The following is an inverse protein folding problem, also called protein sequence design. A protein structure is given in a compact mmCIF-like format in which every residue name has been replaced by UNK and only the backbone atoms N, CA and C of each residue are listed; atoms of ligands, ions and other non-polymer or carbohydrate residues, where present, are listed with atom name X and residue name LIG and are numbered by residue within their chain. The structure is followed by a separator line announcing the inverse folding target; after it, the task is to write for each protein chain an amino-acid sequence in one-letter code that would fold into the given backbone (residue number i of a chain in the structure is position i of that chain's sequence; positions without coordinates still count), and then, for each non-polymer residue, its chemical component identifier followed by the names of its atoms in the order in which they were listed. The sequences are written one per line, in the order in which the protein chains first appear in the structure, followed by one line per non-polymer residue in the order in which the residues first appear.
data_IF_037330932736
#
_entry.id   IF_037330932736
#
_cell.length_a   1.000
_cell.length_b   1.000
_cell.length_c   1.000
_cell.angle_alpha   90.00
_cell.angle_beta   90.00
_cell.angle_gamma   90.00
#
_symmetry.space_group_name_H-M   'P 1'
#
loop_
_entity.id
_entity.type
_entity.pdbx_description
1 polymer ?
#
# COMPACT_ATOMS: atom_id res chain seq x y z
N UNK A 1 15.51 18.89 1.68
CA UNK A 1 14.51 19.38 2.39
C UNK A 1 14.01 17.85 3.46
N UNK A 2 14.21 18.77 4.53
CA UNK A 2 12.92 17.24 5.04
C UNK A 2 11.74 17.15 4.90
N UNK A 3 11.18 15.53 4.52
CA UNK A 3 10.10 15.34 4.37
C UNK A 3 9.24 15.47 5.53
N UNK A 4 8.68 16.73 6.29
CA UNK A 4 7.95 16.29 7.33
C UNK A 4 6.89 17.25 6.92
N UNK A 5 5.35 17.28 8.14
CA UNK A 5 4.68 17.64 8.24
C UNK A 5 4.36 18.59 9.56
N UNK A 6 4.24 19.85 9.50
CA UNK A 6 4.64 20.86 10.78
C UNK A 6 2.35 20.83 11.25
N UNK A 7 2.41 20.45 11.98
CA UNK A 7 0.95 20.35 12.27
C UNK A 7 1.31 21.76 14.03
N UNK A 8 0.08 22.56 13.69
CA UNK A 8 -0.03 23.42 15.21
C UNK A 8 -1.42 23.12 15.63
N UNK A 9 -1.48 22.84 16.99
CA UNK A 9 -2.64 22.57 17.49
C UNK A 9 -3.22 24.16 18.57
N UNK A 10 -4.03 24.81 17.76
CA UNK A 10 -4.34 26.37 17.80
C UNK A 10 -5.07 26.19 19.36
N UNK A 11 -5.54 24.97 19.68
CA UNK A 11 -6.19 24.96 21.25
C UNK A 11 -5.09 25.02 22.16
N UNK A 12 -3.84 24.46 21.89
CA UNK A 12 -2.68 24.31 23.05
C UNK A 12 -1.23 25.37 22.25
N UNK A 13 -1.80 25.66 21.16
CA UNK A 13 -0.17 26.69 20.70
C UNK A 13 0.53 25.75 20.58
N UNK A 14 0.55 24.47 21.11
CA UNK A 14 1.74 23.42 20.35
C UNK A 14 1.88 23.14 19.24
N UNK A 15 2.96 23.33 18.75
CA UNK A 15 3.90 22.42 17.25
C UNK A 15 4.36 21.35 17.49
N UNK A 16 4.10 20.68 15.88
CA UNK A 16 4.34 18.86 15.83
C UNK A 16 5.19 18.91 15.18
N UNK A 17 6.01 18.06 14.37
CA UNK A 17 6.50 17.45 13.62
C UNK A 17 6.39 16.42 12.97
N UNK A 18 6.00 15.71 12.08
CA UNK A 18 5.32 14.99 11.38
C UNK A 18 6.09 13.85 10.49
N UNK A 19 7.04 13.13 10.45
CA UNK A 19 7.46 12.55 9.15
C UNK A 19 6.48 12.25 7.65
N UNK A 20 6.96 11.94 6.69
CA UNK A 20 5.96 11.82 5.89
C UNK A 20 6.63 10.72 5.03
N UNK A 21 5.93 9.52 4.33
CA UNK A 21 6.36 8.90 3.96
C UNK A 21 5.48 8.04 3.12
N UNK A 22 5.78 7.93 1.54
CA UNK A 22 5.24 7.66 0.63
C UNK A 22 3.93 8.20 0.48
N UNK A 23 4.07 9.57 0.36
CA UNK A 23 2.92 10.26 0.33
C UNK A 23 1.78 10.42 1.80
N UNK A 24 2.46 9.74 2.91
CA UNK A 24 1.18 9.49 3.85
C UNK A 24 2.14 9.72 5.37
N UNK A 25 1.45 10.16 6.42
CA UNK A 25 1.90 10.13 7.92
C UNK A 25 1.40 9.10 8.54
N UNK A 26 1.68 8.48 9.51
CA UNK A 26 1.09 7.57 10.52
C UNK A 26 0.18 8.04 11.17
N UNK A 27 -1.20 8.15 11.06
CA UNK A 27 -2.11 8.48 12.17
C UNK A 27 -1.63 7.93 13.65
N UNK A 28 -1.04 7.25 13.93
CA UNK A 28 -0.30 7.28 15.44
C UNK A 28 0.32 7.80 16.27
N UNK A 29 0.99 8.99 15.31
CA UNK A 29 1.96 10.71 15.16
C UNK A 29 0.84 11.54 16.11
N UNK A 30 -0.37 11.46 15.46
CA UNK A 30 -1.55 12.21 15.87
C UNK A 30 -1.98 12.20 17.35
N UNK A 31 -1.72 11.06 17.70
CA UNK A 31 -1.90 10.68 19.32
C UNK A 31 -1.07 11.58 20.47
N UNK A 32 0.39 12.08 19.52
CA UNK A 32 1.33 13.25 20.24
C UNK A 32 -0.16 14.47 20.83
N UNK A 33 -1.20 14.72 19.75
CA UNK A 33 -1.60 16.35 20.09
C UNK A 33 -2.81 15.78 20.74
N UNK A 34 -2.53 16.98 22.12
CA UNK A 34 -3.45 16.62 23.03
C UNK A 34 -4.00 18.09 23.98
N UNK A 35 -5.56 18.12 23.97
CA UNK A 35 -5.67 19.13 24.88
C UNK A 35 -5.00 19.27 26.68
N UNK A 36 -5.54 18.16 27.17
CA UNK A 36 -4.94 17.61 28.48
C UNK A 36 -3.78 16.30 28.29
N UNK A 37 -2.99 16.02 29.38
CA UNK A 37 -2.47 14.94 29.11
C UNK A 37 -2.78 14.09 29.13
N UNK A 38 -3.93 13.75 30.26
CA UNK A 38 -4.65 12.32 30.21
C UNK A 38 -5.44 11.90 29.33
N UNK A 39 -5.69 12.91 28.33
CA UNK A 39 -6.50 12.40 26.96
C UNK A 39 -5.78 11.67 26.09
N UNK A 40 -6.87 10.83 25.37
CA UNK A 40 -6.02 9.57 24.40
C UNK A 40 -5.40 10.34 23.32
N UNK A 41 -5.86 11.36 23.14
CA UNK A 41 -4.95 11.72 21.55
C UNK A 41 -5.61 12.02 20.33
N UNK A 42 -5.92 13.05 19.67
CA UNK A 42 -6.10 13.50 18.06
C UNK A 42 -6.21 11.94 17.28
N UNK A 43 -7.74 11.60 16.79
CA UNK A 43 -7.58 10.22 15.72
C UNK A 43 -8.23 10.72 14.73
N UNK A 44 -7.38 10.33 13.77
CA UNK A 44 -8.32 10.28 12.35
C UNK A 44 -9.41 10.02 12.09
N UNK A 45 -10.63 11.12 11.97
CA UNK A 45 -11.96 10.12 11.44
C UNK A 45 -11.91 10.50 9.70
N UNK A 46 -11.78 9.31 9.46
CA UNK A 46 -12.04 8.60 7.67
C UNK A 46 -12.83 7.23 7.44
N UNK A 47 -14.08 7.67 7.26
CA UNK A 47 -14.88 6.60 6.87
C UNK A 47 -14.56 5.70 6.17
N UNK A 48 -14.85 4.74 6.26
CA UNK A 48 -14.36 4.04 4.23
C UNK A 48 -12.82 3.81 4.39
N UNK A 49 -11.94 4.16 4.92
CA UNK A 49 -10.45 4.60 4.65
C UNK A 49 -9.90 5.37 3.66
N UNK A 50 -11.15 6.37 2.96
CA UNK A 50 -11.01 6.78 1.35
C UNK A 50 -9.43 7.31 1.40
N UNK A 51 -9.08 7.97 2.67
CA UNK A 51 -7.80 9.00 2.32
C UNK A 51 -6.75 8.20 3.62
N UNK A 52 -6.61 6.79 4.15
CA UNK A 52 -6.19 5.99 5.28
C UNK A 52 -5.67 4.76 3.93
N UNK A 53 -3.95 5.21 3.92
CA UNK A 53 -3.19 4.08 3.31
C UNK A 53 -2.97 2.95 4.62
N UNK A 54 -3.92 1.69 4.27
CA UNK A 54 -3.91 0.84 5.53
C UNK A 54 -2.59 -0.36 5.89
N UNK A 55 -1.94 -0.25 4.16
CA UNK A 55 -1.21 -0.89 4.16
C UNK A 55 0.15 -1.00 3.26
N UNK A 56 1.50 -1.64 3.29
CA UNK A 56 2.34 -1.49 2.18
C UNK A 56 2.16 -2.60 1.53
N UNK A 57 2.16 -1.98 0.12
CA UNK A 57 1.88 -3.32 -0.65
C UNK A 57 2.65 -3.41 -2.09
N UNK A 58 3.40 -4.38 -2.42
CA UNK A 58 4.32 -4.73 -3.76
C UNK A 58 3.28 -5.52 -4.85
N UNK A 59 2.01 -5.71 -4.67
CA UNK A 59 1.24 -7.00 -5.57
C UNK A 59 0.77 -6.29 -6.35
N UNK A 60 0.37 -4.97 -6.71
CA UNK A 60 -0.93 -4.64 -7.26
C UNK A 60 -0.92 -2.68 -7.07
N UNK A 61 -0.82 -2.31 -8.39
CA UNK A 61 -0.83 -0.78 -8.56
C UNK A 61 -1.67 -0.07 -9.31
N UNK A 62 -2.76 0.76 -8.94
CA UNK A 62 -3.67 1.38 -10.12
C UNK A 62 -3.67 2.88 -10.01
N UNK A 63 -3.78 3.55 -10.80
CA UNK A 63 -4.05 4.65 -11.55
C UNK A 63 -5.18 4.44 -12.17
N UNK A 64 -6.15 5.30 -11.61
CA UNK A 64 -8.03 5.57 -12.22
C UNK A 64 -7.68 6.50 -12.98
N UNK A 65 -7.34 7.61 -13.03
CA UNK A 65 -7.35 8.85 -14.15
C UNK A 65 -6.36 8.30 -15.14
N UNK A 66 -5.50 7.97 -14.92
CA UNK A 66 -4.77 7.29 -16.09
C UNK A 66 -5.11 6.18 -16.81
N UNK A 67 -5.85 5.43 -16.18
CA UNK A 67 -6.51 3.66 -16.71
C UNK A 67 -5.46 2.84 -16.54
N UNK A 68 -4.46 2.70 -15.64
CA UNK A 68 -3.07 1.98 -15.37
C UNK A 68 -3.50 0.93 -14.29
N UNK A 69 -3.34 -0.34 -14.81
CA UNK A 69 -3.33 -1.42 -13.87
C UNK A 69 -2.23 -2.11 -13.88
N UNK A 70 -1.27 -2.44 -12.81
CA UNK A 70 -0.66 -2.87 -12.77
C UNK A 70 -0.14 -4.05 -11.51
N UNK A 71 0.43 -5.62 -12.31
CA UNK A 71 0.87 -6.51 -11.29
C UNK A 71 2.00 -6.70 -11.00
N UNK A 72 2.43 -6.91 -10.07
CA UNK A 72 4.04 -6.81 -9.79
C UNK A 72 4.84 -5.90 -10.75
N UNK A 73 4.39 -4.81 -11.47
CA UNK A 73 5.42 -3.88 -12.04
C UNK A 73 4.65 -4.42 -13.40
N UNK A 74 4.36 -4.91 -13.79
CA UNK A 74 3.74 -5.77 -15.59
C UNK A 74 2.09 -5.18 -15.60
N UNK A 75 1.64 -3.86 -16.48
CA UNK A 75 0.84 -3.58 -16.81
C UNK A 75 -0.04 -4.80 -17.23
N UNK A 76 -1.45 -4.54 -17.23
CA UNK A 76 -2.55 -5.92 -17.50
C UNK A 76 -2.24 -6.22 -18.84
N UNK A 77 -2.27 -5.60 -19.46
CA UNK A 77 -2.55 -5.42 -20.67
C UNK A 77 -1.27 -6.65 -21.54
N UNK A 78 0.12 -6.35 -20.72
CA UNK A 78 1.44 -7.39 -21.87
C UNK A 78 0.91 -8.48 -20.66
N UNK A 79 0.49 -8.82 -19.32
CA UNK A 79 0.18 -10.00 -18.98
C UNK A 79 -1.04 -11.03 -19.57
N UNK A 80 -2.08 -10.43 -19.70
CA UNK A 80 -3.74 -10.53 -20.90
C UNK A 80 -3.06 -10.99 -22.36
N UNK A 81 -1.87 -10.52 -22.78
CA UNK A 81 -1.54 -10.88 -24.06
C UNK A 81 -0.59 -11.99 -23.93
N UNK A 82 0.75 -11.89 -23.21
CA UNK A 82 1.63 -12.89 -23.17
C UNK A 82 1.75 -14.01 -22.27
N UNK A 83 0.99 -13.90 -21.45
CA UNK A 83 0.57 -14.71 -19.81
C UNK A 83 -0.72 -15.51 -19.86
N UNK A 84 -0.96 -16.60 -19.04
CA UNK A 84 -1.93 -17.36 -18.77
C UNK A 84 -2.07 -17.29 -17.47
N UNK A 85 -3.55 -17.72 -17.18
CA UNK A 85 -3.88 -17.18 -15.54
C UNK A 85 -2.97 -18.06 -14.33
N UNK A 86 -2.52 -19.48 -14.63
CA UNK A 86 -1.59 -19.89 -14.05
C UNK A 86 -0.12 -19.10 -12.92
N UNK A 87 0.52 -18.51 -14.39
CA UNK A 87 1.43 -17.71 -14.73
C UNK A 87 1.48 -16.33 -13.69
N UNK A 88 0.11 -15.71 -14.12
CA UNK A 88 -0.39 -14.72 -13.70
C UNK A 88 -0.33 -14.95 -11.97
N UNK A 89 -1.12 -15.76 -11.54
CA UNK A 89 -1.15 -16.23 -10.56
C UNK A 89 0.22 -16.80 -9.71
N UNK A 90 1.33 -17.53 -10.33
CA UNK A 90 2.09 -17.52 -9.78
C UNK A 90 2.96 -15.89 -9.24
N UNK A 91 3.30 -15.33 -10.47
CA UNK A 91 3.62 -13.58 -10.18
C UNK A 91 2.95 -13.25 -9.07
N UNK A 92 1.88 -13.50 -9.05
CA UNK A 92 1.22 -12.47 -7.54
C UNK A 92 1.91 -13.26 -6.28
N UNK A 93 1.90 -14.43 -6.49
CA UNK A 93 2.55 -15.33 -4.79
C UNK A 93 3.52 -15.17 -5.06
N UNK A 94 4.83 -14.97 -5.99
CA UNK A 94 5.75 -15.57 -5.68
C UNK A 94 6.77 -14.19 -5.87
N UNK A 95 5.78 -12.97 -6.45
CA UNK A 95 6.60 -11.77 -6.23
C UNK A 95 7.62 -11.88 -8.27
N UNK A 96 7.34 -12.80 -8.82
CA UNK A 96 8.40 -12.90 -10.48
C UNK A 96 7.86 -13.81 -11.11
N UNK A 97 7.65 -13.35 -12.23
CA UNK A 97 7.55 -14.67 -13.06
C UNK A 97 8.05 -16.08 -13.16
N UNK A 98 7.70 -17.26 -13.38
CA UNK A 98 8.29 -18.75 -13.00
C UNK A 98 9.14 -18.91 -14.29
N UNK A 99 10.31 -19.31 -14.27
CA UNK A 99 10.99 -20.09 -15.11
C UNK A 99 10.18 -21.59 -15.84
N UNK A 100 10.63 -21.68 -16.26
CA UNK A 100 9.92 -22.84 -17.38
C UNK A 100 9.72 -24.12 -16.12
N UNK A 101 11.08 -24.77 -15.53
CA UNK A 101 10.75 -25.39 -14.60
C UNK A 101 9.57 -25.19 -13.28
N UNK A 102 9.65 -24.04 -12.74
CA UNK A 102 8.75 -23.70 -11.64
C UNK A 102 7.47 -23.81 -12.07
N UNK A 103 7.52 -23.45 -13.60
CA UNK A 103 5.92 -23.28 -14.23
C UNK A 103 5.42 -24.83 -14.21
N UNK A 104 5.91 -26.02 -14.32
CA UNK A 104 5.64 -27.30 -14.63
C UNK A 104 5.46 -27.71 -13.32
N UNK A 105 6.30 -27.81 -12.48
CA UNK A 105 5.98 -27.55 -11.15
C UNK A 105 4.82 -27.22 -10.39
N UNK A 106 4.62 -26.05 -11.08
CA UNK A 106 3.15 -25.58 -10.29
C UNK A 106 1.93 -25.43 -10.74
N UNK A 107 2.16 -25.73 -12.29
CA UNK A 107 0.85 -26.63 -12.99
C UNK A 107 0.04 -27.62 -11.86
N UNK A 108 1.56 -28.51 -11.73
CA UNK A 108 1.39 -29.96 -11.69
C UNK A 108 0.87 -29.46 -10.27
N UNK A 109 1.55 -29.10 -8.96
CA UNK A 109 0.95 -28.96 -7.68
C UNK A 109 -0.31 -28.61 -7.88
N UNK A 110 -0.86 -27.57 -8.50
CA UNK A 110 -2.45 -27.34 -8.72
C UNK A 110 -3.11 -28.05 -8.64
N UNK A 111 -2.66 -28.72 -10.20
CA UNK A 111 -3.80 -29.99 -10.92
C UNK A 111 -3.38 -31.33 -10.27
N UNK A 112 -2.74 -31.25 -8.98
CA UNK A 112 -2.70 -32.82 -8.26
C UNK A 112 -2.67 -32.10 -6.83
N UNK A 113 -3.50 -32.13 -5.99
CA UNK A 113 -3.56 -32.80 -5.11
C UNK A 113 -2.84 -33.62 -4.27
#
# INVERSE_FOLDING_TARGET
MSDTLTITDNRTNKTYEIQIRDGSISAMELRRIKENPEDFGLMTYDPALTNTAACRSKITWIDGERGILMYRGYPIEQLAKNSDFLETAYLLLSGELPTAARMNKWKHNVTVH
#
